data_IF_904814520470
#
_entry.id   IF_904814520470
#
_cell.length_a   1.000
_cell.length_b   1.000
_cell.length_c   1.000
_cell.angle_alpha   90.00
_cell.angle_beta   90.00
_cell.angle_gamma   90.00
#
_symmetry.space_group_name_H-M   'P 1'
#
loop_
_entity.id
_entity.type
_entity.pdbx_description
1 polymer ?
#
# COMPACT_ATOMS: atom_id res chain seq x y z
N UNK A 1 24.31 -21.02 84.98
CA UNK A 1 23.13 -20.68 84.81
C UNK A 1 22.85 -19.46 83.94
N UNK A 2 23.62 -18.14 84.62
CA UNK A 2 23.34 -16.72 83.95
C UNK A 2 23.80 -16.85 82.64
N UNK A 3 24.55 -16.86 81.78
CA UNK A 3 25.40 -17.66 80.90
C UNK A 3 24.16 -18.14 79.85
N UNK A 4 23.73 -18.80 80.10
CA UNK A 4 22.76 -19.56 79.59
C UNK A 4 21.19 -18.80 79.12
N UNK A 5 21.17 -18.08 79.95
CA UNK A 5 20.05 -17.59 80.01
C UNK A 5 20.34 -16.22 78.93
N UNK A 6 21.35 -15.52 78.95
CA UNK A 6 22.03 -14.66 78.15
C UNK A 6 21.90 -14.79 76.49
N UNK A 7 22.55 -16.26 76.50
CA UNK A 7 22.53 -16.85 75.05
C UNK A 7 21.38 -17.10 74.58
N UNK A 8 20.52 -17.63 75.57
CA UNK A 8 18.62 -17.66 74.96
C UNK A 8 18.27 -16.63 74.43
N UNK A 9 18.72 -15.30 75.25
CA UNK A 9 18.08 -14.04 75.10
C UNK A 9 18.28 -13.44 73.88
N UNK A 10 19.56 -13.67 73.58
CA UNK A 10 20.49 -13.31 71.70
C UNK A 10 20.01 -14.18 70.97
N UNK A 11 19.48 -15.49 70.94
CA UNK A 11 18.75 -16.34 69.98
C UNK A 11 17.27 -15.99 69.86
N UNK A 12 16.67 -15.20 70.82
CA UNK A 12 15.41 -14.75 70.85
C UNK A 12 15.45 -13.54 69.70
N UNK A 13 16.23 -12.50 70.20
CA UNK A 13 16.37 -11.43 69.66
C UNK A 13 17.05 -11.36 68.31
N UNK A 14 17.43 -12.42 67.92
CA UNK A 14 18.15 -12.61 66.76
C UNK A 14 17.38 -12.88 65.63
N UNK A 15 16.19 -14.33 65.91
CA UNK A 15 15.04 -14.84 65.38
C UNK A 15 13.88 -13.65 65.02
N UNK A 16 13.89 -13.05 65.95
CA UNK A 16 12.96 -11.46 65.88
C UNK A 16 13.25 -10.76 65.00
N UNK A 17 14.60 -10.10 64.66
CA UNK A 17 15.33 -9.55 64.05
C UNK A 17 15.09 -10.40 62.04
N UNK A 18 15.61 -11.76 62.32
CA UNK A 18 15.05 -12.17 61.41
C UNK A 18 13.68 -12.39 60.82
N UNK A 19 12.82 -12.59 61.71
CA UNK A 19 11.06 -12.17 61.21
C UNK A 19 10.48 -11.15 60.30
N UNK A 20 11.63 -9.89 61.08
CA UNK A 20 10.93 -8.84 60.67
C UNK A 20 12.24 -8.42 59.19
N UNK A 21 13.12 -8.64 59.16
CA UNK A 21 13.59 -8.59 57.75
C UNK A 21 13.28 -9.70 56.64
N UNK A 22 12.68 -10.93 56.98
CA UNK A 22 11.84 -11.58 56.05
C UNK A 22 10.53 -10.70 55.71
N UNK A 23 10.19 -9.95 56.79
CA UNK A 23 9.00 -9.82 56.38
C UNK A 23 9.09 -7.95 55.51
N UNK A 24 10.26 -7.44 55.51
CA UNK A 24 10.90 -6.36 54.65
C UNK A 24 11.03 -6.87 53.51
N UNK A 25 11.62 -7.86 53.20
CA UNK A 25 11.92 -8.60 51.92
C UNK A 25 10.83 -8.96 51.07
N UNK A 26 9.86 -9.69 52.35
CA UNK A 26 8.49 -10.16 51.09
C UNK A 26 7.70 -8.87 50.65
N UNK A 27 7.77 -7.69 51.03
CA UNK A 27 6.97 -6.48 50.82
C UNK A 27 7.97 -6.06 49.29
N UNK A 28 9.40 -6.04 49.92
CA UNK A 28 10.04 -5.33 48.54
C UNK A 28 9.80 -6.12 47.64
N UNK A 29 9.68 -7.37 47.60
CA UNK A 29 9.29 -8.63 46.23
C UNK A 29 7.87 -8.29 45.99
N UNK A 30 7.28 -8.11 46.63
CA UNK A 30 5.72 -7.62 46.06
C UNK A 30 5.80 -6.02 45.51
N UNK A 31 6.42 -5.21 45.85
CA UNK A 31 6.60 -3.89 45.20
C UNK A 31 7.21 -3.98 44.11
N UNK A 32 8.24 -5.12 44.07
CA UNK A 32 9.04 -5.32 42.46
C UNK A 32 8.13 -5.46 41.78
N UNK A 33 7.64 -7.22 42.33
CA UNK A 33 6.77 -7.81 41.32
C UNK A 33 5.88 -6.64 40.78
N UNK A 34 4.81 -5.28 41.20
CA UNK A 34 4.14 -4.85 41.10
C UNK A 34 4.61 -3.88 39.90
N UNK A 35 6.10 -3.09 40.27
CA UNK A 35 6.77 -2.47 39.20
C UNK A 35 7.22 -3.34 37.77
N UNK A 36 7.53 -4.50 37.70
CA UNK A 36 7.79 -5.53 36.38
C UNK A 36 6.43 -5.79 35.84
N UNK A 37 5.00 -5.91 36.27
CA UNK A 37 3.95 -6.11 35.71
C UNK A 37 3.66 -4.54 35.19
N UNK A 38 4.03 -3.52 35.52
CA UNK A 38 3.94 -2.30 34.87
C UNK A 38 4.26 -2.07 33.95
N UNK A 39 6.08 -2.19 34.25
CA UNK A 39 7.03 -2.22 33.42
C UNK A 39 6.79 -2.75 31.97
N UNK A 40 6.42 -4.32 31.82
CA UNK A 40 5.58 -4.95 31.16
C UNK A 40 4.85 -4.32 30.61
N UNK A 41 3.62 -4.17 30.71
CA UNK A 41 2.27 -3.22 30.21
C UNK A 41 3.03 -2.37 29.72
N UNK A 42 3.98 -1.54 29.89
CA UNK A 42 4.15 -0.19 29.28
C UNK A 42 5.10 -0.59 27.95
N UNK A 43 6.12 -1.37 27.64
CA UNK A 43 6.76 -2.07 26.79
C UNK A 43 5.61 -2.40 25.78
N UNK A 44 4.95 -3.77 26.57
CA UNK A 44 3.35 -3.70 25.74
C UNK A 44 3.58 -2.54 24.66
N UNK A 45 2.85 -1.88 25.49
CA UNK A 45 2.16 -0.57 24.50
C UNK A 45 3.12 0.21 23.49
N UNK A 46 4.45 0.71 24.48
CA UNK A 46 5.62 1.04 23.44
C UNK A 46 5.82 0.02 21.77
N UNK A 47 5.84 -1.38 22.44
CA UNK A 47 5.83 -1.79 21.12
C UNK A 47 4.68 -1.80 19.99
N UNK A 48 3.51 -2.03 20.18
CA UNK A 48 2.30 -1.61 19.32
C UNK A 48 2.39 -0.45 18.67
N UNK A 49 3.06 0.94 19.60
CA UNK A 49 3.35 2.29 18.56
C UNK A 49 4.11 1.90 17.41
N UNK A 50 5.36 1.38 18.31
CA UNK A 50 6.25 1.39 17.49
C UNK A 50 5.69 0.54 16.09
N UNK A 51 5.92 0.04 16.22
CA UNK A 51 5.10 -1.38 14.74
C UNK A 51 3.69 -0.34 14.18
N UNK A 52 2.70 0.44 15.22
CA UNK A 52 1.98 1.31 14.07
C UNK A 52 2.76 1.99 13.17
N UNK A 53 4.06 3.04 13.83
CA UNK A 53 4.97 3.80 13.05
C UNK A 53 5.89 3.43 11.66
N UNK A 54 6.66 2.38 12.07
CA UNK A 54 6.86 1.54 11.31
C UNK A 54 6.48 0.89 10.15
N UNK A 55 4.95 0.44 10.59
CA UNK A 55 4.08 0.40 8.96
C UNK A 55 3.80 1.74 8.33
N UNK A 56 3.15 2.71 9.07
CA UNK A 56 3.22 4.28 8.45
C UNK A 56 4.19 4.51 7.85
N UNK A 57 5.52 4.57 8.60
CA UNK A 57 6.59 4.94 7.58
C UNK A 57 7.13 4.58 6.30
N UNK A 58 6.82 2.90 6.79
CA UNK A 58 6.85 2.29 5.13
C UNK A 58 5.85 2.51 3.88
N UNK A 59 5.06 2.52 4.88
CA UNK A 59 3.69 2.91 3.93
C UNK A 59 3.66 4.07 3.09
N UNK A 60 3.66 5.28 3.73
CA UNK A 60 3.82 6.53 3.38
C UNK A 60 5.28 6.58 2.30
N UNK A 61 6.11 5.94 3.05
CA UNK A 61 7.39 5.93 1.69
C UNK A 61 6.87 5.80 0.28
N UNK A 62 6.21 4.34 0.38
CA UNK A 62 5.84 3.89 -0.69
C UNK A 62 5.02 4.79 -1.48
N UNK A 63 4.10 5.35 -1.01
CA UNK A 63 3.45 6.78 -1.35
C UNK A 63 4.05 7.82 -2.31
N UNK A 64 5.38 8.03 -1.60
CA UNK A 64 6.16 8.95 -1.98
C UNK A 64 7.00 8.52 -3.06
N UNK A 65 7.30 7.15 -3.23
CA UNK A 65 8.24 6.32 -4.66
C UNK A 65 6.97 6.40 -5.76
N UNK A 66 5.87 6.06 -5.28
CA UNK A 66 4.80 6.43 -6.33
C UNK A 66 4.65 7.52 -7.29
N UNK A 67 4.56 8.28 -6.20
CA UNK A 67 4.73 10.11 -6.55
C UNK A 67 5.64 10.32 -7.42
N UNK A 68 7.45 10.02 -7.03
CA UNK A 68 8.29 9.97 -7.36
C UNK A 68 7.87 9.50 -8.96
N UNK A 69 7.33 8.20 -9.27
CA UNK A 69 7.67 7.21 -10.00
C UNK A 69 6.70 7.99 -11.54
N UNK A 70 5.43 8.76 -10.83
CA UNK A 70 4.67 9.49 -11.45
C UNK A 70 5.18 10.55 -12.41
N UNK A 71 6.25 11.40 -11.89
CA UNK A 71 6.84 12.13 -12.06
C UNK A 71 7.57 12.03 -13.43
N UNK A 72 8.37 10.93 -12.87
CA UNK A 72 9.15 10.60 -14.34
C UNK A 72 8.44 9.59 -15.74
N UNK A 73 7.77 9.74 -15.31
CA UNK A 73 6.39 9.34 -16.70
C UNK A 73 6.72 10.19 -17.86
N UNK A 74 7.01 9.88 -18.99
CA UNK A 74 7.04 10.76 -20.41
C UNK A 74 6.29 9.96 -21.13
N UNK A 75 5.47 10.70 -21.83
CA UNK A 75 5.06 10.76 -23.44
C UNK A 75 5.46 11.32 -24.19
N UNK A 76 5.80 10.75 -25.38
CA UNK A 76 6.62 11.52 -26.57
C UNK A 76 5.66 11.18 -27.62
N UNK A 77 5.48 12.13 -28.69
CA UNK A 77 4.47 11.99 -29.75
C UNK A 77 5.43 11.09 -30.58
N UNK A 78 5.28 10.11 -31.46
CA UNK A 78 5.86 9.57 -32.37
C UNK A 78 5.16 10.02 -33.78
N UNK A 79 5.64 10.45 -34.51
CA UNK A 79 5.29 10.79 -36.00
C UNK A 79 5.74 9.55 -37.00
N UNK A 80 4.91 8.30 -37.39
CA UNK A 80 5.83 7.43 -38.10
C UNK A 80 5.16 8.35 -39.71
N UNK A 81 6.68 8.65 -40.49
CA UNK A 81 6.37 8.97 -41.74
C UNK A 81 6.99 8.01 -42.90
N UNK A 82 6.51 7.74 -43.51
CA UNK A 82 7.15 6.86 -44.81
C UNK A 82 7.91 7.81 -45.97
N UNK A 83 9.05 7.96 -45.67
CA UNK A 83 9.61 8.65 -46.50
C UNK A 83 10.88 7.44 -47.36
N UNK A 84 10.69 7.23 -49.00
CA UNK A 84 11.15 6.77 -49.73
C UNK A 84 11.19 5.03 -49.36
N UNK A 85 9.86 4.56 -49.15
CA UNK A 85 9.95 3.46 -48.67
C UNK A 85 10.15 2.97 -47.38
N UNK A 86 10.92 4.04 -46.52
CA UNK A 86 11.56 3.65 -45.44
C UNK A 86 10.24 4.17 -44.50
N UNK A 87 10.33 3.37 -43.13
CA UNK A 87 9.90 3.87 -42.24
C UNK A 87 10.75 5.06 -41.25
N UNK A 88 10.67 5.40 -41.46
CA UNK A 88 11.20 7.23 -40.31
C UNK A 88 10.00 7.53 -39.42
N UNK A 89 10.76 7.24 -37.98
CA UNK A 89 9.72 7.63 -36.57
C UNK A 89 10.26 8.89 -36.49
N UNK A 90 9.96 9.93 -36.46
CA UNK A 90 10.15 11.08 -35.92
C UNK A 90 9.58 11.59 -34.79
N UNK A 91 10.32 12.29 -33.22
CA UNK A 91 9.94 12.40 -32.29
C UNK A 91 9.79 14.29 -32.66
N UNK A 92 8.57 14.55 -32.69
CA UNK A 92 7.95 16.14 -32.15
C UNK A 92 8.32 15.99 -31.19
N UNK A 93 8.57 17.65 -30.91
CA UNK A 93 9.28 18.51 -29.74
C UNK A 93 8.21 18.21 -28.73
N UNK A 94 6.99 17.34 -28.87
CA UNK A 94 5.89 17.72 -27.80
C UNK A 94 5.81 16.32 -26.66
N UNK A 95 6.87 16.40 -25.75
CA UNK A 95 7.16 15.93 -24.77
C UNK A 95 6.26 16.00 -23.41
N UNK A 96 5.73 15.45 -23.08
CA UNK A 96 4.60 15.41 -21.51
C UNK A 96 5.32 14.44 -20.50
N UNK A 97 4.96 15.23 -19.40
CA UNK A 97 5.94 14.63 -18.29
C UNK A 97 4.54 14.21 -17.04
N UNK A 98 4.49 13.49 -16.03
CA UNK A 98 4.25 13.12 -14.78
C UNK A 98 2.46 13.09 -15.08
N UNK A 99 1.40 13.95 -14.67
CA UNK A 99 -0.42 13.38 -14.54
C UNK A 99 -0.26 13.68 -15.86
N UNK A 100 0.15 14.86 -16.97
CA UNK A 100 0.00 15.07 -17.92
C UNK A 100 0.07 14.40 -19.11
N UNK A 101 1.45 13.19 -19.13
CA UNK A 101 1.87 12.41 -19.50
C UNK A 101 0.75 11.37 -19.85
N UNK A 102 0.02 10.85 -17.99
CA UNK A 102 -0.61 9.93 -18.38
C UNK A 102 -2.23 10.60 -18.58
N UNK A 103 -2.52 11.96 -18.58
CA UNK A 103 -3.52 12.21 -18.89
C UNK A 103 -3.78 11.77 -20.73
N UNK A 104 -2.62 12.37 -21.40
CA UNK A 104 -1.93 11.77 -22.66
C UNK A 104 -1.96 10.10 -23.15
N UNK A 105 -2.07 9.61 -22.44
CA UNK A 105 -1.82 7.80 -22.97
C UNK A 105 -3.41 7.47 -22.47
N UNK A 106 -4.36 7.94 -21.61
CA UNK A 106 -5.41 7.89 -21.55
C UNK A 106 -6.68 8.25 -23.19
N UNK A 107 -6.02 9.09 -23.14
CA UNK A 107 -6.40 9.37 -24.53
C UNK A 107 -6.23 9.40 -25.54
N UNK A 108 -5.01 8.55 -25.79
CA UNK A 108 -4.62 7.31 -27.15
C UNK A 108 -5.28 6.39 -26.58
N UNK A 109 -5.57 5.62 -25.12
CA UNK A 109 -6.15 4.19 -25.19
C UNK A 109 -7.51 4.26 -25.48
N UNK A 110 -7.94 5.66 -25.52
CA UNK A 110 -9.21 6.13 -26.09
C UNK A 110 -9.17 5.96 -27.54
N UNK A 111 -8.50 6.44 -28.18
CA UNK A 111 -8.74 6.75 -29.53
C UNK A 111 -8.14 5.43 -30.06
N UNK A 112 -7.20 4.61 -29.59
CA UNK A 112 -6.74 3.01 -30.02
C UNK A 112 -8.06 1.60 -29.87
N UNK A 113 -8.87 2.30 -28.66
CA UNK A 113 -9.89 1.32 -28.77
C UNK A 113 -11.07 1.57 -29.40
N UNK A 114 -11.49 2.67 -30.24
CA UNK A 114 -12.38 3.42 -30.67
C UNK A 114 -12.20 2.91 -32.03
N UNK A 115 -10.63 2.54 -32.53
CA UNK A 115 -10.52 2.19 -33.89
C UNK A 115 -10.21 0.80 -34.14
N UNK A 116 -9.75 0.46 -32.78
CA UNK A 116 -9.93 -1.32 -32.65
C UNK A 116 -11.10 -1.84 -33.17
N UNK A 117 -12.34 -1.35 -32.35
CA UNK A 117 -13.95 -1.71 -32.13
C UNK A 117 -14.54 -1.28 -33.95
N UNK A 118 -13.77 -0.18 -34.49
CA UNK A 118 -14.22 0.26 -35.96
C UNK A 118 -14.06 -1.05 -36.76
N UNK A 119 -12.88 -1.45 -36.98
CA UNK A 119 -12.21 -2.79 -37.72
C UNK A 119 -12.47 -3.83 -36.83
N UNK A 120 -12.69 -4.46 -35.91
CA UNK A 120 -12.82 -5.60 -35.54
C UNK A 120 -13.49 -5.56 -34.15
N UNK A 121 -14.81 -5.52 -34.18
CA UNK A 121 -15.96 -5.03 -33.29
C UNK A 121 -15.75 -6.53 -32.41
N UNK A 122 -15.40 -7.56 -32.81
CA UNK A 122 -15.58 -9.12 -32.26
C UNK A 122 -14.04 -9.23 -31.44
N UNK A 123 -13.32 -7.97 -31.25
CA UNK A 123 -12.20 -8.13 -30.38
C UNK A 123 -12.64 -7.91 -28.88
N UNK A 124 -11.98 -9.11 -27.95
CA UNK A 124 -12.86 -8.60 -26.69
C UNK A 124 -11.99 -7.59 -25.91
N UNK A 125 -12.38 -6.83 -25.16
CA UNK A 125 -12.18 -5.53 -24.26
C UNK A 125 -10.65 -6.41 -23.25
N UNK A 126 -10.50 -7.33 -23.18
CA UNK A 126 -9.39 -7.44 -22.38
C UNK A 126 -8.29 -7.27 -23.65
N UNK A 127 -8.15 -7.86 -24.91
CA UNK A 127 -6.91 -8.22 -26.00
C UNK A 127 -7.11 -6.76 -26.38
N UNK A 128 -8.17 -6.28 -26.08
CA UNK A 128 -7.58 -4.82 -26.50
C UNK A 128 -6.56 -3.73 -25.64
N UNK A 129 -7.37 -4.38 -24.48
CA UNK A 129 -6.49 -3.86 -23.22
C UNK A 129 -4.56 -4.22 -23.40
N UNK A 130 -5.05 -5.73 -23.34
CA UNK A 130 -3.59 -6.01 -23.42
C UNK A 130 -2.81 -5.64 -24.62
N UNK A 131 -3.02 -5.47 -25.35
CA UNK A 131 -2.27 -5.22 -26.94
C UNK A 131 -2.31 -3.83 -26.59
N UNK A 132 -2.76 -3.00 -26.25
CA UNK A 132 -2.05 -1.06 -25.79
C UNK A 132 -1.57 -1.49 -25.20
N UNK A 133 -1.42 -1.74 -23.64
CA UNK A 133 -0.53 -1.86 -22.60
C UNK A 133 0.83 -2.36 -22.26
N UNK A 134 0.42 -3.69 -23.80
CA UNK A 134 2.34 -4.19 -24.33
C UNK A 134 2.77 -3.42 -25.57
N UNK A 135 1.90 -2.93 -26.49
CA UNK A 135 2.30 -2.04 -27.18
C UNK A 135 2.73 -0.58 -27.41
N UNK A 136 2.02 0.06 -25.84
CA UNK A 136 2.19 1.48 -25.97
C UNK A 136 2.64 1.80 -24.67
N UNK A 137 2.84 0.85 -23.52
CA UNK A 137 3.38 1.23 -22.43
C UNK A 137 4.80 1.00 -22.24
N UNK A 138 5.63 1.93 -21.71
CA UNK A 138 7.47 2.07 -21.93
C UNK A 138 7.16 1.17 -20.03
N UNK A 139 8.45 0.47 -20.44
CA UNK A 139 9.13 -0.05 -18.62
C UNK A 139 8.59 0.85 -18.00
N UNK A 140 8.77 2.33 -17.75
CA UNK A 140 8.66 3.19 -17.16
C UNK A 140 6.62 3.09 -16.19
N UNK A 141 6.13 2.94 -17.37
CA UNK A 141 4.46 2.56 -16.73
C UNK A 141 4.18 1.16 -16.02
N UNK A 142 4.97 0.52 -15.97
CA UNK A 142 5.25 -0.77 -15.89
C UNK A 142 5.27 -0.81 -14.85
N UNK A 143 6.51 0.30 -14.44
CA UNK A 143 7.23 0.29 -12.74
C UNK A 143 6.25 0.90 -12.09
N UNK A 144 5.83 2.04 -12.54
CA UNK A 144 4.56 2.95 -12.02
C UNK A 144 3.42 1.93 -11.62
N UNK A 145 2.92 1.33 -12.33
CA UNK A 145 1.69 0.63 -11.96
C UNK A 145 2.26 -0.66 -10.65
N UNK A 146 3.56 -1.02 -11.03
CA UNK A 146 3.93 -1.95 -9.96
C UNK A 146 4.27 -1.32 -8.15
N UNK A 147 5.02 -0.18 -8.70
CA UNK A 147 4.68 0.41 -7.38
C UNK A 147 3.32 0.65 -6.42
N UNK A 148 2.26 1.37 -7.03
CA UNK A 148 1.09 1.16 -6.78
C UNK A 148 0.48 0.01 -6.47
N UNK A 149 0.85 -1.10 -6.89
CA UNK A 149 0.39 -2.48 -6.67
C UNK A 149 1.14 -3.04 -5.02
N UNK A 150 2.48 -2.58 -5.06
CA UNK A 150 3.08 -3.14 -3.98
C UNK A 150 2.59 -1.88 -2.39
N UNK A 151 2.38 -1.17 -2.81
CA UNK A 151 1.82 0.01 -1.72
C UNK A 151 0.26 -0.59 -1.30
N UNK A 152 -0.51 -1.07 -2.27
CA UNK A 152 -2.21 -1.87 -1.70
C UNK A 152 -1.95 -3.05 -1.46
N UNK A 153 -0.80 -3.84 -1.65
CA UNK A 153 -0.47 -5.37 -1.49
C UNK A 153 0.41 -5.33 0.12
N UNK A 154 0.99 -4.31 0.59
CA UNK A 154 1.72 -4.05 1.56
C UNK A 154 0.43 -3.43 2.68
N UNK A 155 -0.33 -3.13 2.25
CA UNK A 155 -1.87 -2.52 3.14
C UNK A 155 -2.69 -3.50 3.27
N UNK A 156 -2.84 -4.40 2.37
CA UNK A 156 -3.79 -5.84 2.83
C UNK A 156 -2.57 -6.81 3.68
N UNK A 157 -1.81 -7.00 3.23
CA UNK A 157 -0.52 -8.07 3.89
C UNK A 157 -0.54 -8.07 5.00
N UNK A 158 -0.62 -6.80 5.77
CA UNK A 158 0.17 -5.83 6.71
C UNK A 158 -0.51 -6.71 7.97
N UNK A 159 0.05 -7.50 8.98
CA UNK A 159 -0.62 -8.37 9.95
C UNK A 159 -0.05 -8.28 11.25
N UNK A 160 0.87 -7.44 11.31
CA UNK A 160 2.47 -7.57 12.58
C UNK A 160 1.08 -6.63 14.07
N UNK A 161 0.48 -6.05 13.89
CA UNK A 161 -0.44 -5.76 14.39
C UNK A 161 -2.06 -5.85 13.91
N UNK A 162 -2.89 -5.80 14.78
CA UNK A 162 -4.30 -6.01 14.72
C UNK A 162 -5.09 -3.96 14.31
N UNK A 163 -4.80 -4.10 12.78
CA UNK A 163 -5.08 -2.87 12.05
C UNK A 163 -7.12 -3.61 11.64
N UNK A 164 -7.90 -2.67 12.32
CA UNK A 164 -9.27 -2.95 11.50
C UNK A 164 -9.47 -2.58 10.58
N UNK A 165 -10.04 -3.01 9.52
CA UNK A 165 -10.69 -3.30 8.25
C UNK A 165 -10.94 -1.54 8.09
N UNK A 166 -11.96 -1.16 9.09
CA UNK A 166 -11.78 0.34 8.49
C UNK A 166 -10.98 0.90 8.87
N UNK A 167 -9.76 0.70 9.44
CA UNK A 167 -8.57 1.47 9.66
C UNK A 167 -7.65 1.33 8.36
N UNK A 168 -7.82 0.21 7.29
CA UNK A 168 -6.76 -0.49 6.30
C UNK A 168 -7.38 0.41 5.30
N UNK A 169 -9.04 0.76 5.35
CA UNK A 169 -9.66 1.15 4.37
C UNK A 169 -9.75 2.91 4.67
N UNK A 170 -8.89 3.27 5.89
CA UNK A 170 -8.62 4.84 5.83
C UNK A 170 -7.47 4.48 4.91
N UNK A 171 -6.17 4.03 5.02
CA UNK A 171 -5.02 4.58 4.18
C UNK A 171 -5.23 3.97 3.13
N UNK A 172 -6.43 3.08 2.49
CA UNK A 172 -6.56 3.08 0.83
C UNK A 172 -7.34 4.23 0.45
N UNK A 173 -7.91 4.82 1.42
CA UNK A 173 -8.60 6.03 0.67
C UNK A 173 -7.31 7.32 0.98
N UNK A 174 -6.56 7.47 1.64
CA UNK A 174 -5.44 8.45 1.44
C UNK A 174 -4.70 7.86 0.02
N UNK A 175 -4.00 6.81 -0.38
CA UNK A 175 -3.19 6.56 -1.59
C UNK A 175 -4.34 6.58 -2.59
N UNK A 176 -6.09 6.41 -2.88
CA UNK A 176 -6.73 6.66 -3.19
C UNK A 176 -6.96 8.62 -3.93
N UNK A 177 -6.41 8.82 -2.90
CA UNK A 177 -6.96 10.84 -2.99
C UNK A 177 -5.38 10.73 -3.83
N UNK A 178 -4.35 10.52 -3.97
CA UNK A 178 -3.52 10.61 -4.79
C UNK A 178 -3.53 10.44 -6.47
N UNK A 179 -4.52 9.64 -6.81
CA UNK A 179 -4.66 9.50 -8.05
C UNK A 179 -5.41 10.19 -8.39
N UNK A 180 -5.10 10.91 -10.21
CA UNK A 180 -5.87 11.28 -10.65
C UNK A 180 -7.11 10.92 -11.55
N UNK A 181 -8.20 11.17 -12.05
CA UNK A 181 -9.35 10.52 -13.25
C UNK A 181 -8.78 9.43 -13.97
N UNK A 182 -7.44 9.97 -14.65
CA UNK A 182 -6.96 8.95 -15.67
C UNK A 182 -6.08 8.22 -15.21
N UNK A 183 -5.98 8.25 -13.81
CA UNK A 183 -4.68 7.40 -13.11
C UNK A 183 -5.73 5.84 -13.18
N UNK A 184 -6.99 6.33 -12.27
CA UNK A 184 -8.04 5.65 -11.85
C UNK A 184 -8.72 4.71 -12.62
N UNK A 185 -8.91 5.53 -14.21
CA UNK A 185 -9.48 4.89 -15.14
C UNK A 185 -8.13 4.04 -16.04
N UNK A 186 -7.08 4.28 -16.01
CA UNK A 186 -6.25 3.80 -16.69
C UNK A 186 -5.94 2.05 -16.21
N UNK A 187 -6.16 1.99 -14.67
CA UNK A 187 -5.70 1.10 -13.68
C UNK A 187 -6.76 0.46 -13.49
N UNK A 188 -7.73 0.82 -13.82
CA UNK A 188 -9.29 0.16 -14.18
C UNK A 188 -9.53 -0.46 -15.09
N UNK A 189 -9.32 -0.39 -16.55
CA UNK A 189 -8.36 -0.98 -17.41
C UNK A 189 -7.61 -1.88 -17.96
N UNK A 190 -6.66 -1.70 -16.69
CA UNK A 190 -5.37 -2.32 -16.30
C UNK A 190 -6.09 -3.87 -15.61
N UNK A 191 -6.89 -3.83 -14.80
CA UNK A 191 -7.46 -4.93 -13.93
C UNK A 191 -8.16 -5.95 -14.72
N UNK A 192 -8.80 -5.07 -16.29
CA UNK A 192 -9.59 -5.91 -17.27
C UNK A 192 -8.52 -7.23 -17.54
N UNK A 193 -7.74 -6.08 -18.03
CA UNK A 193 -6.12 -7.40 -18.79
C UNK A 193 -6.12 -8.20 -17.97
N UNK A 194 -5.25 -9.70 -19.34
CA UNK A 194 -4.84 -10.49 -18.67
C UNK A 194 -3.53 -10.44 -17.86
N UNK A 195 -2.59 -9.69 -18.53
CA UNK A 195 -1.28 -9.95 -18.07
C UNK A 195 -0.93 -9.34 -17.15
N UNK A 196 -1.04 -8.86 -16.61
CA UNK A 196 -0.50 -8.15 -14.83
C UNK A 196 -1.89 -7.36 -13.92
N UNK A 197 -2.62 -7.17 -14.58
CA UNK A 197 -4.06 -6.52 -14.07
C UNK A 197 -5.05 -7.62 -13.03
N UNK A 198 -5.15 -8.83 -13.38
CA UNK A 198 -5.58 -9.95 -12.04
C UNK A 198 -5.12 -10.00 -11.04
N UNK A 199 -3.87 -10.00 -10.46
CA UNK A 199 -3.13 -9.58 -9.14
C UNK A 199 -4.15 -8.34 -8.49
N UNK A 200 -3.60 -7.07 -9.22
CA UNK A 200 -4.11 -6.10 -8.72
C UNK A 200 -5.75 -5.73 -8.35
N UNK A 201 -6.55 -6.60 -9.84
CA UNK A 201 -7.43 -6.48 -9.54
C UNK A 201 -8.41 -6.86 -8.08
N UNK A 202 -7.85 -8.01 -7.65
CA UNK A 202 -8.25 -8.38 -6.15
C UNK A 202 -8.02 -7.10 -4.91
N UNK A 203 -6.85 -6.53 -5.01
CA UNK A 203 -7.03 -5.27 -4.23
C UNK A 203 -7.72 -4.20 -4.47
N UNK A 204 -7.94 -4.09 -5.94
CA UNK A 204 -9.08 -3.03 -6.59
C UNK A 204 -10.33 -2.78 -6.17
N UNK A 205 -10.90 -4.48 -5.88
CA UNK A 205 -12.30 -4.85 -5.38
C UNK A 205 -12.06 -4.58 -3.42
N UNK A 206 -10.90 -5.52 -2.90
CA UNK A 206 -10.85 -5.06 -1.37
C UNK A 206 -11.03 -3.85 -0.88
N UNK A 207 -10.06 -2.35 -1.50
CA UNK A 207 -9.81 -1.27 -1.44
C UNK A 207 -10.56 -0.47 -1.97
N UNK A 208 -11.98 -1.03 -2.98
CA UNK A 208 -13.13 -0.23 -3.66
C UNK A 208 -12.32 1.21 -4.14
N UNK A 209 -11.04 1.14 -4.98
CA UNK A 209 -10.63 1.78 -5.69
C UNK A 209 -11.27 2.63 -7.14
N UNK A 210 -12.87 1.65 -7.62
CA UNK A 210 -13.38 2.16 -8.37
C UNK A 210 -14.37 2.79 -8.05
N UNK A 211 -14.67 3.36 -6.62
CA UNK A 211 -15.70 3.73 -5.75
C UNK A 211 -15.93 4.97 -6.51
N UNK A 212 -15.32 6.09 -6.93
CA UNK A 212 -15.14 7.43 -7.41
C UNK A 212 -14.85 7.23 -8.72
N UNK A 213 -14.60 6.25 -9.67
CA UNK A 213 -14.72 5.99 -11.09
C UNK A 213 -15.69 6.93 -11.57
N UNK A 214 -14.74 7.94 -12.40
CA UNK A 214 -15.51 8.89 -13.73
C UNK A 214 -16.38 8.55 -14.51
N UNK A 215 -17.35 7.74 -14.66
CA UNK A 215 -18.44 7.46 -15.30
C UNK A 215 -18.95 8.04 -16.52
N UNK A 216 -18.68 9.30 -16.65
CA UNK A 216 -18.73 9.83 -17.74
C UNK A 216 -17.32 9.95 -18.65
N UNK A 217 -16.42 9.41 -17.88
CA UNK A 217 -15.33 9.60 -18.50
C UNK A 217 -14.85 8.15 -19.56
N UNK A 218 -15.36 7.40 -18.81
CA UNK A 218 -15.68 5.82 -19.51
C UNK A 218 -15.30 5.79 -21.22
N UNK A 219 -14.62 5.21 -21.64
CA UNK A 219 -14.61 5.35 -23.22
C UNK A 219 -16.49 4.41 -23.48
N UNK A 220 -16.64 3.52 -22.64
CA UNK A 220 -17.95 2.96 -23.12
C UNK A 220 -18.59 2.62 -21.61
N UNK A 221 -19.91 3.52 -21.60
CA UNK A 221 -20.59 3.14 -19.83
C UNK A 221 -20.73 1.60 -19.52
N UNK A 222 -21.07 0.57 -20.19
CA UNK A 222 -21.20 -0.23 -20.28
C UNK A 222 -19.86 -1.28 -19.63
N UNK A 223 -18.72 -0.48 -19.53
CA UNK A 223 -17.16 -1.28 -18.85
C UNK A 223 -17.54 -0.71 -17.72
N UNK A 224 -18.28 -0.05 -17.09
CA UNK A 224 -18.42 -0.30 -15.62
C UNK A 224 -19.02 -1.49 -14.66
N UNK A 225 -19.69 -1.72 -15.41
CA UNK A 225 -20.48 -3.54 -14.91
C UNK A 225 -19.08 -4.34 -14.97
N UNK A 226 -18.23 -4.49 -15.99
CA UNK A 226 -17.19 -5.11 -16.35
C UNK A 226 -15.72 -4.76 -15.35
N UNK A 227 -15.98 -3.61 -14.66
CA UNK A 227 -14.85 -3.16 -14.12
C UNK A 227 -15.47 -2.91 -12.60
N UNK A 228 -16.70 -3.34 -12.08
CA UNK A 228 -17.11 -3.75 -10.73
C UNK A 228 -17.54 -5.04 -10.24
N UNK A 229 -17.76 -5.77 -11.25
CA UNK A 229 -18.12 -7.55 -11.10
C UNK A 229 -17.24 -8.69 -11.47
N UNK A 230 -15.77 -7.91 -11.35
CA UNK A 230 -14.71 -8.07 -11.41
C UNK A 230 -14.07 -8.00 -10.17
#
# INVERSE_FOLDING_TARGET
>A
ALFSGLAFAGVIIAIALQLQELRYQRRDLSLTRTVLEQQEAELSRQAKVMQRQSFEDSFFHLLDLFRQSRDDLVWEKREIRIEDGEVRVKRRDSRLTGSQAINQTYVDFTRYFRRVNEVRPETSLADIVDTFFDNHMSAVYAQYFRILYHAFKYLSEFSDFEIDPATKYRYARIARAHLSNAEVLLLSYNCIGTVGGRKFAALYREFRLGDNLPKDHLIVRSHVDSLLDH
#
